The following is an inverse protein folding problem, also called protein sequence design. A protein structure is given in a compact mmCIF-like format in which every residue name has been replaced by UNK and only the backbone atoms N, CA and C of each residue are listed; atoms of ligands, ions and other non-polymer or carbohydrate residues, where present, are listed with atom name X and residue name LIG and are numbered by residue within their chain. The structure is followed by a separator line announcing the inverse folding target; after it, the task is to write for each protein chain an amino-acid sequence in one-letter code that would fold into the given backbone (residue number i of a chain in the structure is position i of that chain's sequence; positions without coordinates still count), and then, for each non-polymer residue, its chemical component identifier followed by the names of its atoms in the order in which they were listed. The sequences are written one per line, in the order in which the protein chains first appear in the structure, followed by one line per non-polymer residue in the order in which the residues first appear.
data_IF_883606843679
#
_entry.id   IF_883606843679
#
_cell.length_a   1.000
_cell.length_b   1.000
_cell.length_c   1.000
_cell.angle_alpha   90.00
_cell.angle_beta   90.00
_cell.angle_gamma   90.00
#
_symmetry.space_group_name_H-M   'P 1'
#
loop_
_entity.id
_entity.type
_entity.pdbx_description
1 polymer ?
#
# COMPACT_ATOMS: atom_id res chain seq x y z
N UNK A 1 6.80 -17.34 4.49
CA UNK A 1 8.26 -17.21 4.33
C UNK A 1 8.26 -16.40 3.32
N UNK A 2 7.83 -14.97 3.56
CA UNK A 2 8.23 -13.93 2.01
C UNK A 2 9.82 -14.15 1.69
N UNK A 3 10.15 -14.51 0.78
CA UNK A 3 11.59 -14.54 -0.16
C UNK A 3 11.61 -13.37 -0.68
N UNK A 4 11.95 -12.14 -0.01
CA UNK A 4 12.37 -11.13 -0.89
C UNK A 4 13.63 -11.01 -1.99
N UNK A 5 13.40 -12.10 -2.83
CA UNK A 5 14.87 -11.94 -3.38
C UNK A 5 14.93 -11.06 -4.49
N UNK A 6 15.55 -9.97 -4.50
CA UNK A 6 15.78 -8.64 -5.19
C UNK A 6 14.72 -8.39 -5.41
N UNK A 7 13.78 -7.35 -4.32
CA UNK A 7 12.74 -6.32 -4.58
C UNK A 7 13.76 -5.01 -4.73
N UNK A 8 13.44 -4.27 -5.94
CA UNK A 8 13.99 -2.68 -5.34
C UNK A 8 12.34 -2.10 -4.16
N UNK A 9 13.12 -1.61 -3.16
CA UNK A 9 12.51 -0.77 -2.28
C UNK A 9 12.57 0.62 -2.50
N UNK A 10 11.46 1.14 -2.57
CA UNK A 10 11.58 2.52 -2.72
C UNK A 10 10.48 3.15 -1.12
N UNK A 11 11.43 4.17 -0.71
CA UNK A 11 10.37 4.76 0.29
C UNK A 11 9.33 5.96 -0.29
N UNK A 12 8.56 6.34 0.41
CA UNK A 12 7.54 7.34 -0.26
C UNK A 12 7.39 8.51 0.86
N UNK A 13 7.06 9.33 0.37
CA UNK A 13 6.64 10.33 1.40
C UNK A 13 6.00 10.40 2.64
N UNK A 14 6.91 10.69 4.12
CA UNK A 14 6.10 10.43 4.83
C UNK A 14 5.24 11.24 5.79
N UNK A 15 4.11 10.63 6.33
CA UNK A 15 2.97 11.38 6.49
C UNK A 15 2.53 10.92 7.94
N UNK A 16 1.81 12.27 8.99
CA UNK A 16 0.90 11.89 9.94
C UNK A 16 -0.85 11.96 9.14
N UNK A 17 -1.50 10.56 10.34
CA UNK A 17 -3.02 10.93 10.15
C UNK A 17 -3.40 11.14 11.37
N UNK A 18 -3.74 12.38 11.57
CA UNK A 18 -4.80 12.49 12.96
C UNK A 18 -6.18 12.01 13.51
N UNK A 19 -6.88 11.01 14.26
CA UNK A 19 -7.69 10.60 14.84
C UNK A 19 -8.01 11.32 15.93
N UNK A 20 -9.12 11.85 16.70
CA UNK A 20 -9.28 12.13 17.72
C UNK A 20 -8.65 11.97 18.70
N UNK A 21 -8.38 10.55 19.38
CA UNK A 21 -7.58 10.21 20.15
C UNK A 21 -6.62 9.83 19.99
N UNK A 22 -5.82 9.61 18.78
CA UNK A 22 -4.52 9.18 18.34
C UNK A 22 -3.31 9.91 17.30
N UNK A 23 -2.55 9.62 16.94
CA UNK A 23 -1.65 9.91 15.58
C UNK A 23 -1.02 8.54 15.24
N UNK A 24 -1.69 8.20 13.55
CA UNK A 24 -0.38 7.51 13.26
C UNK A 24 0.62 8.35 12.11
N UNK A 25 1.78 7.90 12.53
CA UNK A 25 2.97 8.52 11.59
C UNK A 25 3.54 6.92 10.76
N UNK A 26 3.02 7.26 9.48
CA UNK A 26 3.12 6.50 8.36
C UNK A 26 4.29 6.64 7.79
N UNK A 27 5.03 5.53 7.27
CA UNK A 27 6.46 5.07 6.93
C UNK A 27 6.28 4.17 5.55
N UNK A 28 5.94 4.68 4.32
CA UNK A 28 5.24 3.70 3.12
C UNK A 28 6.23 3.63 2.54
N UNK A 29 6.38 2.44 2.15
CA UNK A 29 7.43 1.42 1.54
C UNK A 29 7.03 0.95 -0.10
N UNK A 30 7.07 1.34 -0.87
CA UNK A 30 6.74 0.79 -2.38
C UNK A 30 7.62 -0.85 -2.68
N UNK A 31 7.66 -1.74 -2.76
CA UNK A 31 8.12 -3.04 -3.01
C UNK A 31 7.50 -3.60 -4.32
N UNK A 32 8.57 -3.21 -5.06
CA UNK A 32 9.09 -3.45 -6.65
C UNK A 32 9.51 -4.65 -7.24
N UNK A 33 8.60 -5.93 -7.51
CA UNK A 33 9.35 -7.30 -7.28
C UNK A 33 9.42 -7.19 -8.83
N UNK A 34 10.88 -7.23 -9.52
CA UNK A 34 11.48 -7.70 -10.65
C UNK A 34 11.10 -8.91 -11.13
N UNK A 35 10.80 -10.16 -10.08
CA UNK A 35 10.45 -11.53 -10.82
C UNK A 35 9.46 -11.87 -9.89
N UNK A 36 8.63 -12.70 -10.30
CA UNK A 36 7.58 -13.56 -9.93
C UNK A 36 6.96 -13.55 -9.05
N UNK A 37 5.56 -12.32 -8.84
CA UNK A 37 4.41 -12.36 -7.82
C UNK A 37 3.79 -13.66 -8.32
N UNK A 38 4.25 -14.62 -7.38
CA UNK A 38 4.00 -16.16 -7.54
C UNK A 38 2.11 -15.58 -7.10
N UNK A 39 1.19 -16.64 -7.53
CA UNK A 39 -0.27 -15.81 -7.29
C UNK A 39 -0.85 -16.19 -5.91
N UNK A 40 0.21 -16.41 -4.82
CA UNK A 40 0.02 -16.56 -3.43
C UNK A 40 -0.22 -15.14 -2.98
N UNK A 41 0.02 -13.79 -3.42
CA UNK A 41 0.11 -12.94 -2.93
C UNK A 41 -1.92 -11.96 -3.36
N UNK A 42 -2.44 -12.83 -3.61
CA UNK A 42 -4.02 -12.44 -3.19
C UNK A 42 -4.91 -14.13 -2.86
N UNK A 43 -4.39 -15.38 -3.53
CA UNK A 43 -4.60 -16.27 -2.48
C UNK A 43 -4.55 -16.78 -1.54
N UNK A 44 -5.05 -16.12 -0.34
CA UNK A 44 -5.92 -16.79 1.05
C UNK A 44 -7.30 -16.32 1.63
N UNK A 45 -7.52 -15.12 1.11
CA UNK A 45 -8.92 -14.99 2.12
C UNK A 45 -9.80 -14.25 1.37
N UNK A 46 -10.85 -14.20 1.59
CA UNK A 46 -11.77 -12.84 0.92
C UNK A 46 -11.61 -11.44 1.70
N UNK A 47 -10.43 -11.26 2.22
CA UNK A 47 -9.81 -9.99 2.71
C UNK A 47 -9.00 -9.39 1.97
N UNK A 48 -8.54 -9.68 1.09
CA UNK A 48 -7.57 -9.03 0.23
C UNK A 48 -8.19 -8.96 -1.14
N UNK A 49 -7.84 -7.43 -1.62
CA UNK A 49 -8.19 -6.75 -2.73
C UNK A 49 -7.04 -6.29 -3.29
N UNK A 50 -6.78 -6.34 -4.36
CA UNK A 50 -5.95 -5.75 -5.85
C UNK A 50 -7.24 -4.13 -6.21
N UNK A 51 -6.32 -3.32 -6.37
CA UNK A 51 -6.88 -2.17 -6.57
C UNK A 51 -5.72 -1.59 -7.54
N UNK A 52 -6.52 -0.55 -8.63
CA UNK A 52 -5.73 -0.13 -9.71
C UNK A 52 -5.47 1.53 -8.91
N UNK A 53 -4.23 1.71 -8.74
CA UNK A 53 -3.17 2.94 -8.47
C UNK A 53 -4.40 4.23 -8.87
N UNK A 54 -5.04 4.98 -7.97
CA UNK A 54 -6.02 6.41 -9.01
C UNK A 54 -7.44 6.21 -9.09
N UNK A 55 -7.64 5.09 -8.47
CA UNK A 55 -9.29 4.61 -8.41
C UNK A 55 -9.82 5.10 -7.40
N UNK A 56 -11.16 5.88 -7.95
CA UNK A 56 -11.92 6.11 -6.64
C UNK A 56 -12.58 5.32 -5.92
N UNK A 57 -11.96 4.67 -4.55
CA UNK A 57 -12.26 3.22 -3.49
C UNK A 57 -13.45 4.34 -2.92
N UNK A 58 -14.86 3.84 -3.23
CA UNK A 58 -15.83 4.79 -2.65
C UNK A 58 -16.44 4.62 -1.23
N UNK A 59 -16.17 3.43 -0.78
CA UNK A 59 -16.58 2.85 0.45
C UNK A 59 -15.90 1.97 1.41
N UNK A 60 -15.45 2.29 2.35
CA UNK A 60 -14.81 1.67 3.63
C UNK A 60 -13.52 1.72 3.70
N UNK A 61 -12.85 2.54 3.04
CA UNK A 61 -11.47 2.70 3.24
C UNK A 61 -11.00 3.44 4.40
N UNK A 62 -10.07 3.50 5.09
CA UNK A 62 -9.48 4.40 6.00
C UNK A 62 -8.99 4.90 4.73
N UNK A 63 -8.76 6.98 5.67
CA UNK A 63 -8.55 7.92 4.82
C UNK A 63 -6.65 7.88 4.97
N UNK A 64 -6.20 6.89 5.70
CA UNK A 64 -4.64 7.09 5.56
C UNK A 64 -4.03 6.03 4.85
N UNK A 65 -4.94 5.33 4.11
CA UNK A 65 -4.92 4.23 3.06
C UNK A 65 -5.09 4.64 2.18
N UNK A 66 -6.18 5.81 1.65
CA UNK A 66 -6.50 6.53 0.58
C UNK A 66 -5.16 7.69 -0.10
N UNK A 67 -4.98 7.85 1.50
CA UNK A 67 -3.36 8.58 1.16
C UNK A 67 -2.70 8.17 0.44
N UNK A 68 -2.00 6.82 0.96
CA UNK A 68 -1.13 6.07 0.20
C UNK A 68 -1.47 5.69 -1.00
N UNK A 69 -2.94 5.30 -1.49
CA UNK A 69 -3.10 5.08 -2.63
C UNK A 69 -2.61 6.64 -3.16
N UNK A 70 -3.07 7.79 -3.13
CA UNK A 70 -2.79 8.63 -3.65
C UNK A 70 -2.01 9.56 -4.07
N UNK A 71 -1.10 9.10 -2.97
CA UNK A 71 0.73 9.41 -2.53
C UNK A 71 1.40 8.26 -4.14
N UNK A 72 1.38 6.88 -4.26
CA UNK A 72 1.76 5.94 -5.32
C UNK A 72 1.16 6.91 -6.66
N UNK A 73 0.17 7.16 -6.61
CA UNK A 73 0.06 8.23 -8.33
C UNK A 73 0.10 9.47 -8.45
N UNK A 74 0.87 9.84 -7.55
CA UNK A 74 1.87 11.02 -7.61
C UNK A 74 3.19 10.99 -7.41
N UNK A 75 4.10 10.00 -6.92
CA UNK A 75 4.98 9.99 -6.91
C UNK A 75 5.70 8.86 -7.47
N UNK A 76 4.83 7.83 -8.14
CA UNK A 76 4.87 7.53 -9.37
C UNK A 76 5.53 7.77 -10.80
#
# INVERSE_FOLDING_TARGET
HFELANNEVRSLSPFRHTFSHFHLDCYPLLLCNANNASAQLADSSEQQRWVEPGQSLDVGIAAATQKILTQLVTEL
#
